data_IF_494413118362
#
_entry.id   IF_494413118362
#
_cell.length_a   1.000
_cell.length_b   1.000
_cell.length_c   1.000
_cell.angle_alpha   90.00
_cell.angle_beta   90.00
_cell.angle_gamma   90.00
#
_symmetry.space_group_name_H-M   'P 1'
#
loop_
_entity.id
_entity.type
_entity.pdbx_description
1 polymer ?
#
# COMPACT_ATOMS: atom_id res chain seq x y z
N UNK A 1 -10.94 -14.97 -7.83
CA UNK A 1 -11.86 -13.89 -7.29
C UNK A 1 -11.55 -12.74 -8.42
N UNK A 2 -12.79 -12.15 -8.72
CA UNK A 2 -12.30 -10.93 -9.84
C UNK A 2 -13.37 -9.86 -9.19
N UNK A 3 -12.24 -8.95 -9.41
CA UNK A 3 -12.41 -7.32 -8.79
C UNK A 3 -13.25 -6.65 -9.91
N UNK A 4 -13.64 -5.51 -9.55
CA UNK A 4 -14.44 -4.70 -10.30
C UNK A 4 -13.50 -3.38 -10.53
N UNK A 5 -13.05 -3.27 -11.29
CA UNK A 5 -12.03 -1.97 -11.83
C UNK A 5 -12.11 -1.04 -13.06
N UNK A 6 -12.31 0.17 -12.53
CA UNK A 6 -12.12 1.58 -13.41
C UNK A 6 -10.96 2.00 -13.72
N UNK A 7 -10.55 2.68 -14.92
CA UNK A 7 -9.46 3.07 -15.17
C UNK A 7 -9.42 4.19 -15.98
N UNK A 8 -9.33 5.53 -15.26
CA UNK A 8 -9.21 6.99 -15.84
C UNK A 8 -8.03 6.94 -16.55
N UNK A 9 -7.27 6.46 -17.03
CA UNK A 9 -6.27 7.12 -17.52
C UNK A 9 -6.07 5.70 -18.70
N UNK A 10 -5.36 5.85 -19.74
CA UNK A 10 -4.55 5.42 -21.05
C UNK A 10 -3.55 4.18 -20.58
N UNK A 11 -3.02 4.54 -19.48
CA UNK A 11 -2.18 3.20 -18.64
C UNK A 11 -3.06 2.17 -19.12
N UNK A 12 -2.43 0.99 -19.08
CA UNK A 12 -2.78 -0.33 -19.05
C UNK A 12 -3.15 -1.01 -17.54
N UNK A 13 -4.14 -1.53 -17.07
CA UNK A 13 -4.68 -2.41 -15.68
C UNK A 13 -3.34 -2.85 -15.31
N UNK A 14 -3.32 -2.56 -13.82
CA UNK A 14 -2.36 -3.23 -13.29
C UNK A 14 -2.33 -4.74 -13.53
N UNK A 15 -1.54 -5.52 -13.17
CA UNK A 15 -1.39 -6.82 -13.85
C UNK A 15 -0.26 -7.72 -12.76
N UNK A 16 0.01 -8.63 -12.26
CA UNK A 16 1.11 -9.25 -12.12
C UNK A 16 2.17 -9.39 -12.69
N UNK A 17 3.10 -8.99 -12.33
CA UNK A 17 4.15 -9.45 -13.53
C UNK A 17 5.26 -10.61 -13.96
N UNK A 18 5.21 -11.26 -12.54
CA UNK A 18 5.39 -12.96 -12.69
C UNK A 18 4.58 -13.66 -11.75
N UNK A 19 4.41 -15.11 -12.23
CA UNK A 19 3.56 -15.52 -11.75
C UNK A 19 3.17 -16.38 -10.21
N UNK A 20 4.40 -15.75 -9.76
CA UNK A 20 4.40 -15.71 -7.91
C UNK A 20 4.46 -14.70 -7.92
N UNK A 21 3.89 -13.60 -8.23
CA UNK A 21 3.95 -11.90 -7.46
C UNK A 21 2.90 -11.89 -6.38
N UNK A 22 3.03 -11.33 -5.27
CA UNK A 22 2.05 -11.02 -4.55
C UNK A 22 1.10 -9.49 -4.99
N UNK A 23 2.16 -8.67 -5.42
CA UNK A 23 1.12 -7.48 -5.90
C UNK A 23 0.96 -7.41 -7.06
N UNK A 24 0.09 -6.16 -7.42
CA UNK A 24 0.24 -5.71 -8.60
C UNK A 24 0.35 -4.11 -8.81
N UNK A 25 1.51 -4.18 -9.72
CA UNK A 25 2.53 -2.57 -9.83
C UNK A 25 1.17 -1.60 -10.26
N UNK A 26 1.57 -0.55 -9.41
CA UNK A 26 0.17 1.11 -9.67
C UNK A 26 1.35 1.63 -10.18
N UNK A 27 0.89 2.98 -11.31
CA UNK A 27 1.21 3.76 -12.01
C UNK A 27 1.15 5.14 -11.79
N UNK A 28 2.00 5.65 -11.79
CA UNK A 28 1.48 7.27 -12.32
C UNK A 28 1.41 7.66 -12.87
N UNK A 29 -0.16 8.75 -13.20
CA UNK A 29 -0.58 9.03 -14.26
C UNK A 29 -0.26 10.34 -14.62
N UNK A 30 0.64 11.18 -13.96
CA UNK A 30 1.23 12.53 -13.77
C UNK A 30 2.97 12.24 -14.09
N UNK A 31 3.39 13.59 -14.52
CA UNK A 31 4.62 13.92 -14.25
C UNK A 31 5.41 14.60 -13.01
N UNK A 32 6.25 14.66 -12.14
CA UNK A 32 6.11 15.00 -11.07
C UNK A 32 7.56 14.68 -10.68
N UNK A 33 8.53 15.87 -10.14
CA UNK A 33 9.57 15.99 -9.36
C UNK A 33 9.24 15.80 -7.85
N UNK A 34 9.54 14.51 -7.14
CA UNK A 34 9.36 14.87 -5.40
C UNK A 34 10.43 15.14 -5.21
N UNK A 35 10.76 16.16 -4.64
CA UNK A 35 12.47 17.04 -4.15
C UNK A 35 12.22 15.92 -2.37
N UNK A 36 13.47 15.69 -1.72
CA UNK A 36 13.81 15.23 -0.55
C UNK A 36 13.22 15.80 0.32
N UNK A 37 12.88 14.95 1.44
CA UNK A 37 11.77 15.39 2.45
C UNK A 37 10.49 16.18 1.99
N UNK A 38 10.46 15.67 1.35
CA UNK A 38 9.19 16.23 0.81
C UNK A 38 7.73 14.50 0.34
N UNK A 39 6.24 15.36 0.71
CA UNK A 39 5.42 14.03 0.33
C UNK A 39 4.41 14.49 -0.40
N UNK A 40 3.72 13.40 -1.57
CA UNK A 40 2.41 14.26 -2.03
C UNK A 40 1.84 12.97 -2.84
N UNK A 41 0.96 12.91 -2.59
CA UNK A 41 -0.77 11.65 -2.96
C UNK A 41 -0.41 11.89 -4.75
N UNK A 42 -0.04 10.78 -5.23
CA UNK A 42 0.34 10.55 -6.79
C UNK A 42 -1.08 9.71 -7.11
N UNK A 43 -1.84 10.34 -8.29
CA UNK A 43 -2.86 9.48 -8.78
C UNK A 43 -2.87 8.91 -9.87
N UNK A 44 -3.40 8.03 -9.96
CA UNK A 44 -3.01 6.53 -10.48
C UNK A 44 -4.00 6.31 -11.39
N UNK A 45 -5.21 6.72 -11.45
CA UNK A 45 -6.24 6.46 -12.64
C UNK A 45 -7.12 5.46 -11.90
N UNK A 46 -6.56 4.28 -10.86
CA UNK A 46 -7.48 3.36 -10.81
C UNK A 46 -8.67 3.75 -9.63
N UNK A 47 -9.69 3.04 -10.17
CA UNK A 47 -10.90 2.62 -8.87
C UNK A 47 -11.25 1.13 -8.97
N UNK A 48 -11.88 0.97 -7.54
CA UNK A 48 -11.98 -0.52 -7.45
C UNK A 48 -13.50 -0.81 -6.90
N UNK A 49 -13.78 -1.78 -7.27
CA UNK A 49 -15.16 -2.22 -5.92
C UNK A 49 -14.48 -3.67 -5.75
N UNK A 50 -14.08 -3.80 -4.30
CA UNK A 50 -13.33 -5.01 -3.67
C UNK A 50 -14.93 -5.58 -2.95
N UNK A 51 -15.12 -6.83 -2.96
CA UNK A 51 -15.97 -7.87 -2.09
C UNK A 51 -16.15 -7.12 -0.87
N UNK A 52 -17.06 -7.54 0.31
CA UNK A 52 -17.09 -7.53 1.45
C UNK A 52 -15.97 -8.69 1.79
N UNK A 53 -15.27 -8.36 3.39
CA UNK A 53 -14.21 -9.21 3.98
C UNK A 53 -12.89 -9.12 3.27
N UNK A 54 -12.35 -8.37 2.34
CA UNK A 54 -11.16 -7.36 1.73
C UNK A 54 -11.14 -6.42 1.72
N UNK A 55 -9.56 -6.01 1.91
CA UNK A 55 -9.42 -4.53 1.51
C UNK A 55 -8.20 -4.75 0.13
N UNK A 56 -7.61 -3.99 -0.18
CA UNK A 56 -6.52 -3.45 -0.83
C UNK A 56 -5.60 -2.80 -0.27
N UNK A 57 -4.33 -3.45 0.05
CA UNK A 57 -3.29 -2.32 0.38
C UNK A 57 -1.86 -1.66 -0.23
N UNK A 58 -1.86 -0.74 0.00
CA UNK A 58 -0.72 0.18 -1.08
C UNK A 58 0.75 0.27 -0.24
N UNK A 59 1.62 -0.87 -0.97
CA UNK A 59 2.68 -0.92 -0.57
C UNK A 59 3.69 -0.04 -1.76
N UNK A 60 5.11 0.02 -0.54
CA UNK A 60 5.60 0.43 -1.20
C UNK A 60 7.17 -0.76 -2.28
N UNK A 61 7.35 -0.55 -3.11
CA UNK A 61 8.39 -1.17 -4.35
C UNK A 61 9.73 -1.49 -3.64
N UNK A 62 9.57 -2.40 -3.18
CA UNK A 62 11.54 -2.57 -2.57
C UNK A 62 12.88 -1.88 -3.25
N UNK A 63 12.72 -2.19 -4.59
CA UNK A 63 13.86 -1.77 -5.38
C UNK A 63 13.57 -0.01 -4.90
N UNK A 64 12.99 0.17 -5.44
CA UNK A 64 12.44 1.94 -5.49
C UNK A 64 12.85 2.32 -3.62
N UNK A 65 12.64 2.08 -2.77
CA UNK A 65 12.62 2.42 -1.38
C UNK A 65 13.98 2.02 -1.42
N UNK A 66 14.42 1.00 -1.70
CA UNK A 66 16.31 0.86 -1.37
C UNK A 66 17.26 1.66 -2.35
N UNK A 67 17.00 2.28 -3.76
CA UNK A 67 17.81 3.03 -4.43
C UNK A 67 17.57 4.25 -4.44
N UNK A 68 16.14 4.89 -4.11
CA UNK A 68 15.95 6.24 -4.17
C UNK A 68 15.72 6.89 -2.86
N UNK A 69 15.19 5.88 -1.64
CA UNK A 69 14.61 6.05 -0.27
C UNK A 69 13.00 6.64 -0.33
N UNK A 70 12.52 6.40 -1.27
CA UNK A 70 11.14 6.28 -1.86
C UNK A 70 10.25 5.22 -0.87
N UNK A 71 9.53 6.26 -0.32
CA UNK A 71 8.28 5.66 0.91
C UNK A 71 6.80 5.64 0.58
N UNK A 72 5.53 5.15 1.00
CA UNK A 72 4.47 5.25 0.82
C UNK A 72 4.16 5.69 2.34
N UNK A 73 3.80 6.52 2.66
CA UNK A 73 3.59 7.34 4.00
C UNK A 73 2.81 6.19 4.62
N UNK A 74 1.55 5.72 4.51
CA UNK A 74 0.81 5.53 4.99
C UNK A 74 1.23 3.70 4.93
N UNK A 75 2.05 3.61 4.50
CA UNK A 75 2.43 1.84 4.42
C UNK A 75 2.15 0.99 5.68
N UNK A 76 1.07 -0.01 5.61
CA UNK A 76 0.46 -0.39 4.02
C UNK A 76 -0.83 0.87 4.04
N UNK A 77 -1.01 1.50 3.03
CA UNK A 77 -1.88 2.02 2.76
C UNK A 77 -3.57 1.40 2.49
N UNK A 78 -4.58 1.39 3.26
CA UNK A 78 -5.60 1.19 3.29
C UNK A 78 -6.46 1.57 1.96
N UNK A 79 -7.11 0.52 1.38
CA UNK A 79 -8.38 0.95 0.47
C UNK A 79 -9.58 0.22 0.95
N UNK A 80 -10.11 0.27 1.71
CA UNK A 80 -11.69 -0.65 1.75
C UNK A 80 -12.31 -0.03 1.06
N UNK A 81 -13.17 -1.75 1.12
CA UNK A 81 -14.15 -2.20 0.32
C UNK A 81 -15.14 -1.52 -0.69
N UNK A 82 -15.95 -0.23 0.02
CA UNK A 82 -17.09 0.35 -0.35
C UNK A 82 -16.24 1.53 -0.88
N UNK A 83 -14.97 2.05 -0.81
CA UNK A 83 -14.20 3.11 -1.50
C UNK A 83 -14.83 2.69 -3.02
N UNK A 84 -14.62 3.98 -3.48
CA UNK A 84 -15.16 4.04 -5.08
C UNK A 84 -14.29 5.13 -5.52
N UNK A 85 -13.71 6.05 -4.71
CA UNK A 85 -12.53 7.30 -5.39
C UNK A 85 -11.51 6.53 -5.89
N UNK A 86 -10.48 7.21 -6.78
CA UNK A 86 -9.18 7.11 -7.10
C UNK A 86 -8.30 6.70 -5.88
N UNK A 87 -7.66 5.46 -6.43
CA UNK A 87 -5.99 5.48 -5.70
C UNK A 87 -5.48 6.32 -5.76
N UNK A 88 -5.42 6.85 -4.47
CA UNK A 88 -3.55 7.77 -4.93
C UNK A 88 -2.80 7.01 -3.93
N UNK A 89 -1.45 7.21 -4.02
CA UNK A 89 -0.78 6.74 -3.78
C UNK A 89 0.89 7.85 -3.23
N UNK A 90 0.80 8.03 -1.71
CA UNK A 90 1.21 8.61 -0.89
C UNK A 90 2.43 8.51 -0.44
N UNK A 91 2.99 9.04 -1.70
CA UNK A 91 4.62 8.66 -1.41
C UNK A 91 5.68 9.86 -1.11
N UNK A 92 6.98 9.36 -0.03
CA UNK A 92 7.53 10.22 0.50
C UNK A 92 8.92 10.07 -0.02
N UNK A 93 9.76 10.83 -0.27
CA UNK A 93 10.92 10.74 -0.54
C UNK A 93 12.27 11.29 0.82
N UNK A 94 12.60 9.92 1.48
CA UNK A 94 13.47 10.25 2.45
C UNK A 94 15.21 9.72 1.56
N UNK A 95 14.87 10.60 0.18
CA UNK A 95 16.68 9.67 0.22
C UNK A 95 16.82 11.40 -0.17
N UNK A 96 18.19 11.73 -0.57
CA UNK A 96 18.64 13.23 -0.83
C UNK A 96 18.63 14.00 -2.22
N UNK A 97 17.76 12.75 -2.83
CA UNK A 97 17.89 13.47 -4.04
C UNK A 97 17.02 13.56 -4.87
N UNK A 98 16.29 14.37 -5.95
CA UNK A 98 15.20 14.51 -6.30
C UNK A 98 14.85 13.71 -7.31
N UNK A 99 13.50 13.17 -6.82
CA UNK A 99 13.14 11.74 -7.49
C UNK A 99 12.12 12.17 -8.31
N UNK A 100 12.29 11.97 -9.84
CA UNK A 100 11.85 11.55 -11.02
C UNK A 100 10.58 10.82 -11.31
N UNK A 101 9.09 11.31 -10.97
CA UNK A 101 8.27 10.39 -11.86
C UNK A 101 7.67 10.77 -13.00
N UNK A 102 8.00 9.86 -13.73
CA UNK A 102 7.07 10.37 -15.36
C UNK A 102 6.39 9.50 -14.91
N UNK A 103 4.94 10.23 -15.92
CA UNK A 103 3.94 9.22 -16.40
C UNK A 103 4.12 7.86 -16.52
N UNK A 104 3.26 7.15 -16.13
CA UNK A 104 3.37 5.40 -16.44
C UNK A 104 4.51 4.78 -15.52
N UNK A 105 5.59 5.69 -14.85
CA UNK A 105 6.37 4.93 -13.99
C UNK A 105 5.62 3.87 -12.27
N UNK A 106 6.15 2.68 -12.10
CA UNK A 106 5.49 2.13 -11.18
C UNK A 106 5.87 2.55 -9.73
N UNK A 107 4.78 3.31 -9.36
CA UNK A 107 5.41 3.55 -7.87
C UNK A 107 4.92 2.96 -6.76
N UNK A 108 3.86 1.77 -6.54
CA UNK A 108 3.82 1.47 -5.67
C UNK A 108 3.15 -0.29 -6.29
N UNK A 109 2.86 -1.20 -5.27
CA UNK A 109 1.93 -2.37 -5.67
C UNK A 109 0.94 -2.48 -4.71
N UNK A 110 0.28 -3.07 -5.23
CA UNK A 110 -1.42 -3.07 -4.83
C UNK A 110 -1.39 -4.89 -4.34
N UNK A 111 -1.91 -5.30 -2.96
CA UNK A 111 -2.20 -6.77 -2.89
C UNK A 111 -3.51 -6.30 -2.33
N UNK A 112 -4.48 -7.19 -2.39
CA UNK A 112 -5.60 -7.57 -1.51
C UNK A 112 -5.29 -8.40 -0.90
N UNK A 113 -6.09 -8.33 -0.16
CA UNK A 113 -5.93 -9.28 1.69
C UNK A 113 -7.35 -9.52 2.28
N UNK A 114 -8.07 -10.56 2.77
CA UNK A 114 -8.91 -10.89 3.47
C UNK A 114 -8.63 -10.47 4.86
N UNK A 115 -9.86 -9.89 5.45
CA UNK A 115 -9.40 -9.65 6.53
C UNK A 115 -10.81 -9.67 7.51
N UNK A 116 -10.92 -9.88 8.56
CA UNK A 116 -11.91 -10.03 9.67
C UNK A 116 -13.16 -8.79 9.88
N UNK A 117 -14.48 -8.91 10.42
CA UNK A 117 -15.05 -7.79 10.42
C UNK A 117 -15.16 -8.46 12.09
N UNK A 118 -14.91 -7.05 12.98
CA UNK A 118 -14.90 -8.11 14.38
C UNK A 118 -15.78 -7.39 15.04
N UNK A 119 -16.39 -7.79 16.26
CA UNK A 119 -17.20 -7.08 17.56
C UNK A 119 -16.78 -7.12 18.55
N UNK A 120 -16.81 -6.31 19.43
CA UNK A 120 -16.11 -6.31 20.62
C UNK A 120 -16.81 -6.23 21.61
N UNK A 121 -16.25 -7.61 22.69
CA UNK A 121 -16.85 -8.24 23.58
C UNK A 121 -16.28 -7.41 25.33
N UNK A 122 -16.27 -6.57 26.20
CA UNK A 122 -15.64 -6.06 26.87
C UNK A 122 -15.80 -6.81 28.33
N UNK A 123 -14.75 -6.96 28.82
CA UNK A 123 -14.40 -7.86 29.88
C UNK A 123 -13.43 -7.01 30.75
N UNK A 124 -13.45 -7.56 32.19
CA UNK A 124 -12.95 -7.21 33.52
C UNK A 124 -11.17 -7.56 33.34
N UNK A 125 -11.55 -9.05 32.74
CA UNK A 125 -9.99 -9.38 32.90
C UNK A 125 -9.43 -10.67 31.34
N UNK A 126 -7.96 -10.24 30.91
CA UNK A 126 -7.97 -11.35 29.95
C UNK A 126 -7.29 -12.13 30.50
N UNK A 127 -7.76 -13.53 29.43
CA UNK A 127 -6.87 -14.79 29.87
C UNK A 127 -5.22 -14.80 29.73
N UNK A 128 -4.23 -15.22 30.57
CA UNK A 128 -3.29 -15.50 30.46
C UNK A 128 -2.57 -16.63 29.14
N UNK A 129 -1.10 -15.35 28.58
CA UNK A 129 -0.91 -15.92 27.42
C UNK A 129 0.62 -16.16 28.12
N UNK A 130 1.77 -16.92 27.34
CA UNK A 130 2.98 -17.39 27.82
C UNK A 130 3.84 -16.29 27.35
N UNK A 131 3.59 -14.88 26.47
CA UNK A 131 4.39 -13.84 26.29
C UNK A 131 3.03 -12.59 27.70
N UNK A 132 2.42 -12.50 27.89
CA UNK A 132 1.95 -12.15 28.75
C UNK A 132 1.93 -10.17 28.41
N UNK A 133 2.88 -9.43 29.31
CA UNK A 133 2.81 -8.01 29.26
C UNK A 133 3.76 -7.66 28.36
N UNK A 134 4.28 -8.88 28.15
CA UNK A 134 5.91 -8.64 27.58
C UNK A 134 5.97 -7.71 26.18
N UNK A 135 7.00 -6.43 26.18
CA UNK A 135 7.03 -5.50 25.47
C UNK A 135 8.43 -5.88 24.53
N UNK A 136 8.82 -5.40 23.18
CA UNK A 136 9.70 -5.36 22.91
C UNK A 136 10.87 -6.10 22.87
N UNK A 137 10.33 -7.56 21.97
CA UNK A 137 11.59 -8.33 21.69
C UNK A 137 12.70 -9.09 22.80
N UNK A 138 11.82 -9.85 23.57
CA UNK A 138 11.91 -10.71 24.74
C UNK A 138 12.57 -12.06 24.37
N UNK A 139 13.05 -12.17 22.93
CA UNK A 139 14.31 -13.02 22.35
C UNK A 139 15.37 -12.34 22.16
N UNK A 140 15.66 -11.41 22.53
CA UNK A 140 17.16 -10.60 22.01
C UNK A 140 17.79 -10.54 20.74
N UNK A 141 18.36 -9.32 20.89
CA UNK A 141 19.32 -9.41 19.53
C UNK A 141 20.37 -9.81 19.64
N UNK A 142 20.35 -11.08 19.72
CA UNK A 142 21.62 -11.98 19.29
C UNK A 142 22.22 -11.78 17.39
#
# INVERSE_FOLDING_TARGET
MKIRIVNTSDLPLPKYETEHSAGLDLRSTIDLVLEPGKFKGIPTGIKLSLPRGYEAQVRARGGTAFRNGIGVVNAPGTVDADYRGEIHVILINWGEQPFEIKKGTRIAQLIVNKHETIEWEPVEELDETKRGEGRFSSTGLS
#
